data_IF_894324703163
#
_entry.id   IF_894324703163
#
_cell.length_a   1.000
_cell.length_b   1.000
_cell.length_c   1.000
_cell.angle_alpha   90.00
_cell.angle_beta   90.00
_cell.angle_gamma   90.00
#
_symmetry.space_group_name_H-M   'P 1'
#
loop_
_entity.id
_entity.type
_entity.pdbx_description
1 polymer ?
#
# COMPACT_ATOMS: atom_id res chain seq x y z
N UNK A 1 -15.46 -14.47 5.75
CA UNK A 1 -13.83 -13.43 5.15
C UNK A 1 -13.55 -13.69 3.71
N UNK A 2 -13.27 -13.21 2.65
CA UNK A 2 -12.50 -12.94 1.68
C UNK A 2 -10.40 -13.13 1.63
N UNK A 3 -10.12 -13.68 0.89
CA UNK A 3 -9.10 -13.85 1.52
C UNK A 3 -8.46 -13.53 -0.54
N UNK A 4 -7.52 -12.73 -0.49
CA UNK A 4 -6.87 -12.30 -1.89
C UNK A 4 -5.20 -11.87 -1.99
N UNK A 5 -4.43 -12.46 -3.20
CA UNK A 5 -4.86 -13.68 -3.95
C UNK A 5 -5.61 -14.88 -3.45
N UNK A 6 -6.73 -15.51 -3.97
CA UNK A 6 -6.99 -17.07 -3.73
C UNK A 6 -5.57 -18.44 -3.65
N UNK A 7 -4.90 -18.07 -4.44
CA UNK A 7 -3.52 -18.56 -4.50
C UNK A 7 -2.01 -17.22 -4.79
N UNK A 8 -1.06 -17.84 -3.68
CA UNK A 8 0.42 -16.83 -3.68
C UNK A 8 0.52 -16.65 -2.59
N UNK A 9 1.78 -16.17 -2.24
CA UNK A 9 2.56 -15.74 -1.02
C UNK A 9 1.93 -14.10 -1.01
N UNK A 10 1.76 -13.97 0.64
CA UNK A 10 1.12 -12.75 1.13
C UNK A 10 -0.43 -12.28 0.64
N UNK A 11 -1.21 -13.78 1.20
CA UNK A 11 -3.24 -13.14 0.93
C UNK A 11 -3.23 -12.64 2.06
N UNK A 12 -4.00 -10.85 1.62
CA UNK A 12 -4.93 -10.58 2.27
C UNK A 12 -6.18 -11.04 2.96
N UNK A 13 -6.57 -10.69 4.04
CA UNK A 13 -7.81 -11.26 4.72
C UNK A 13 -8.41 -10.32 4.72
N UNK A 14 -9.49 -10.27 3.90
CA UNK A 14 -10.57 -9.37 4.34
C UNK A 14 -11.32 -9.49 4.99
N UNK A 15 -11.99 -9.42 6.19
CA UNK A 15 -13.50 -9.39 7.23
C UNK A 15 -14.81 -8.83 6.85
N UNK A 16 -15.79 -8.65 7.25
CA UNK A 16 -17.08 -8.64 7.22
C UNK A 16 -17.05 -6.78 7.60
N UNK A 17 -15.63 -6.98 8.86
CA UNK A 17 -15.73 -5.57 9.55
C UNK A 17 -14.90 -4.85 8.54
N UNK A 18 -14.45 -4.90 8.06
CA UNK A 18 -13.29 -4.45 6.99
C UNK A 18 -14.17 -3.81 5.98
N UNK A 19 -15.14 -4.88 5.71
CA UNK A 19 -15.69 -4.11 4.41
C UNK A 19 -16.54 -2.86 4.92
N UNK A 20 -17.39 -3.00 6.09
CA UNK A 20 -17.95 -1.88 6.58
C UNK A 20 -17.59 -0.39 6.26
N UNK A 21 -16.02 -0.30 6.17
CA UNK A 21 -15.12 0.68 6.58
C UNK A 21 -15.49 1.27 4.93
N UNK A 22 -15.88 0.75 4.11
CA UNK A 22 -16.24 0.77 2.29
C UNK A 22 -17.76 1.82 2.38
N UNK A 23 -17.75 2.37 3.79
CA UNK A 23 -19.20 3.13 3.67
C UNK A 23 -18.54 4.75 3.85
N UNK A 24 -19.52 5.52 3.21
CA UNK A 24 -19.43 7.05 2.85
C UNK A 24 -18.29 7.06 4.54
N UNK A 25 -17.96 8.61 4.82
CA UNK A 25 -17.19 8.78 5.81
C UNK A 25 -16.71 8.01 6.99
N UNK A 26 -16.33 6.98 6.57
CA UNK A 26 -15.07 5.81 7.01
C UNK A 26 -14.34 5.81 6.44
N UNK A 27 -12.88 5.62 7.21
CA UNK A 27 -11.65 5.71 6.95
C UNK A 27 -11.11 4.15 6.80
N UNK A 28 -10.29 3.90 5.12
CA UNK A 28 -9.82 2.75 4.96
C UNK A 28 -9.08 2.10 5.87
N UNK A 29 -9.27 0.84 6.32
CA UNK A 29 -8.11 0.27 6.42
C UNK A 29 -6.91 -0.02 6.03
N UNK A 30 -5.56 -0.18 6.70
CA UNK A 30 -4.48 -1.28 5.87
C UNK A 30 -5.00 -2.41 4.91
N UNK A 31 -5.86 -3.07 5.88
CA UNK A 31 -6.00 -4.48 4.90
C UNK A 31 -6.95 -4.40 3.75
N UNK A 32 -7.93 -3.04 3.50
CA UNK A 32 -7.96 -2.85 2.29
C UNK A 32 -7.61 -1.86 1.14
N UNK A 33 -6.31 -1.33 1.62
CA UNK A 33 -5.53 -0.65 1.03
C UNK A 33 -4.66 -1.60 0.46
N UNK A 34 -4.45 -2.08 0.82
CA UNK A 34 -3.42 -3.64 0.49
C UNK A 34 -4.08 -4.53 -0.49
N UNK A 35 -6.14 -4.73 -0.08
CA UNK A 35 -6.28 -5.85 -0.96
C UNK A 35 -6.23 -5.19 -2.13
N UNK A 36 -6.94 -3.43 -2.43
CA UNK A 36 -6.76 -3.08 -3.61
C UNK A 36 -5.77 -2.83 -4.04
N UNK A 37 -4.44 -2.82 -3.57
CA UNK A 37 -2.93 -2.44 -4.65
C UNK A 37 -3.08 -3.48 -5.25
N UNK A 38 -3.15 -4.82 -4.35
CA UNK A 38 -2.51 -6.52 -4.89
C UNK A 38 -3.94 -6.66 -5.90
N UNK A 39 -4.98 -6.18 -5.75
CA UNK A 39 -6.30 -6.55 -6.94
C UNK A 39 -5.76 -5.58 -8.47
N UNK A 40 -5.51 -4.45 -8.06
CA UNK A 40 -5.38 -3.68 -9.43
C UNK A 40 -4.10 -4.33 -10.36
N UNK A 41 -2.75 -4.64 -9.39
CA UNK A 41 -1.68 -4.71 -9.79
C UNK A 41 -2.11 -6.85 -10.20
N UNK A 42 -2.53 -7.19 -9.74
CA UNK A 42 -2.83 -8.50 -10.23
C UNK A 42 -3.60 -8.39 -11.80
N UNK A 43 -4.38 -7.37 -12.01
CA UNK A 43 -5.35 -7.26 -13.10
C UNK A 43 -3.78 -6.61 -13.88
N UNK A 44 -3.24 -5.53 -14.11
CA UNK A 44 -2.01 -4.91 -14.89
C UNK A 44 -1.34 -5.75 -15.39
N UNK A 45 -1.31 -7.37 -14.37
CA UNK A 45 -0.41 -8.43 -14.79
C UNK A 45 -1.08 -9.75 -15.76
N UNK A 46 -2.34 -9.83 -15.73
CA UNK A 46 -3.58 -10.23 -16.41
C UNK A 46 -3.48 -9.38 -17.56
N UNK A 47 -3.37 -8.36 -18.05
CA UNK A 47 -3.77 -7.43 -19.19
C UNK A 47 -2.10 -7.04 -19.75
N UNK A 48 -1.58 -7.02 -18.96
CA UNK A 48 -0.11 -6.24 -19.59
C UNK A 48 0.94 -7.09 -18.62
N UNK A 49 1.81 -8.53 -18.88
CA UNK A 49 2.66 -8.18 -18.33
C UNK A 49 4.17 -7.84 -18.17
N UNK A 50 4.18 -7.33 -19.27
CA UNK A 50 5.32 -6.79 -19.38
C UNK A 50 6.00 -5.73 -18.88
N UNK A 51 4.62 -4.78 -18.84
CA UNK A 51 4.09 -3.61 -18.04
C UNK A 51 4.49 -3.95 -16.63
N UNK A 52 4.24 -5.09 -15.92
CA UNK A 52 3.44 -5.29 -14.43
C UNK A 52 4.94 -5.72 -14.34
N UNK A 53 5.94 -6.13 -14.64
CA UNK A 53 6.96 -6.17 -14.66
C UNK A 53 8.10 -4.69 -14.66
N UNK A 54 7.74 -4.06 -14.85
CA UNK A 54 8.43 -2.93 -14.66
C UNK A 54 7.74 -2.02 -13.72
N UNK A 55 6.84 -2.11 -12.91
CA UNK A 55 5.88 -1.57 -11.68
C UNK A 55 6.29 -2.42 -10.33
N UNK A 56 6.84 -1.68 -9.76
CA UNK A 56 7.05 -2.71 -7.90
C UNK A 56 6.32 -1.63 -6.96
N UNK A 57 4.92 -2.99 -6.49
CA UNK A 57 4.39 -1.83 -5.52
C UNK A 57 4.91 -2.74 -4.38
N UNK A 58 4.80 -1.55 -3.32
CA UNK A 58 4.90 -1.41 -1.45
C UNK A 58 4.23 -2.02 -0.79
N UNK A 59 3.57 -1.99 0.19
CA UNK A 59 2.91 -2.39 1.45
C UNK A 59 3.06 -1.19 2.00
N UNK A 60 1.52 -0.78 2.56
CA UNK A 60 1.34 0.32 3.24
C UNK A 60 1.89 0.14 4.88
N UNK A 61 2.71 -0.71 5.17
CA UNK A 61 3.93 -0.48 6.13
C UNK A 61 5.35 -0.20 5.94
N UNK A 62 5.76 -0.28 4.42
CA UNK A 62 6.68 0.20 4.17
C UNK A 62 7.14 1.88 4.33
N UNK A 63 6.38 2.75 3.77
CA UNK A 63 6.53 4.02 4.16
C UNK A 63 6.40 4.37 6.14
N UNK A 64 5.27 3.87 6.85
CA UNK A 64 5.50 3.81 8.33
C UNK A 64 6.80 3.41 8.55
N UNK A 65 7.47 2.34 8.22
CA UNK A 65 8.43 1.73 8.71
C UNK A 65 10.21 2.68 8.27
N UNK A 66 9.59 3.41 6.91
CA UNK A 66 10.99 4.24 6.25
C UNK A 66 10.40 5.60 6.89
N UNK A 67 9.56 6.04 7.72
CA UNK A 67 9.42 7.53 8.21
C UNK A 67 9.65 7.21 9.79
N UNK A 68 10.08 6.21 10.44
CA UNK A 68 10.86 6.35 11.59
C UNK A 68 11.48 7.30 11.80
N UNK A 69 11.44 7.56 13.26
CA UNK A 69 12.55 9.07 13.79
C UNK A 69 13.43 9.31 13.39
N UNK A 70 14.58 8.43 13.11
CA UNK A 70 15.90 9.07 13.00
C UNK A 70 16.13 8.72 10.96
N UNK A 71 16.10 9.82 10.09
CA UNK A 71 16.41 9.13 8.91
C UNK A 71 17.81 8.21 8.53
N UNK A 72 18.83 8.01 9.35
CA UNK A 72 19.38 7.02 9.57
C UNK A 72 18.68 5.71 9.49
N UNK A 73 17.91 5.41 10.25
CA UNK A 73 17.38 4.09 10.99
C UNK A 73 16.40 4.15 10.02
N UNK A 74 15.71 4.65 9.58
CA UNK A 74 14.72 4.24 8.58
C UNK A 74 15.22 3.37 6.99
N UNK A 75 16.01 4.07 6.31
CA UNK A 75 16.97 3.33 5.40
C UNK A 75 17.39 1.48 6.15
N UNK A 76 17.64 1.51 7.44
CA UNK A 76 18.23 -0.14 8.02
C UNK A 76 17.00 -0.52 7.84
N UNK A 77 15.97 -0.22 8.79
CA UNK A 77 14.63 -1.15 8.72
C UNK A 77 13.70 -1.67 7.72
N UNK A 78 14.15 -0.53 6.67
CA UNK A 78 13.58 -1.61 4.94
C UNK A 78 14.64 -1.77 3.90
N UNK A 79 15.83 -2.06 4.76
CA UNK A 79 16.96 -2.31 3.62
C UNK A 79 17.07 -3.86 3.04
N UNK A 80 16.20 -4.68 4.12
CA UNK A 80 16.10 -6.55 3.84
C UNK A 80 14.67 -6.44 2.62
N UNK A 81 14.11 -5.29 2.73
CA UNK A 81 12.74 -5.09 1.89
C UNK A 81 13.09 -4.55 0.34
N UNK A 82 14.02 -3.98 0.31
CA UNK A 82 14.86 -3.54 -1.09
C UNK A 82 15.76 -4.23 -1.01
N UNK A 83 16.59 -5.56 -0.45
CA UNK A 83 17.51 -5.53 -0.88
C UNK A 83 17.23 -6.89 -2.04
N UNK A 84 16.20 -7.09 -2.30
CA UNK A 84 15.89 -8.16 -3.12
C UNK A 84 15.04 -7.36 -4.56
N UNK A 85 15.11 -6.03 -3.90
CA UNK A 85 14.60 -5.39 -5.69
C UNK A 85 15.40 -4.56 -6.23
N UNK A 86 15.84 -4.75 -7.74
CA UNK A 86 16.68 -3.44 -8.61
C UNK A 86 15.79 -2.56 -8.86
N UNK A 87 15.92 -1.81 -8.40
CA UNK A 87 14.72 -0.32 -7.85
C UNK A 87 15.53 0.16 -9.83
N UNK A 88 16.61 -0.05 -10.28
CA UNK A 88 16.68 0.55 -12.08
C UNK A 88 16.20 -0.11 -12.81
N UNK A 89 15.89 -1.29 -12.67
CA UNK A 89 14.68 -1.97 -13.78
C UNK A 89 13.59 -1.64 -13.90
N UNK A 90 13.38 -0.95 -12.53
CA UNK A 90 11.51 -0.50 -12.21
C UNK A 90 11.45 1.23 -13.39
N UNK A 91 10.11 1.15 -14.01
CA UNK A 91 10.15 2.65 -14.37
C UNK A 91 8.76 2.93 -13.34
N UNK A 92 8.13 2.49 -12.50
CA UNK A 92 7.51 2.87 -11.31
C UNK A 92 7.66 2.43 -10.27
N UNK A 93 7.83 3.01 -9.10
CA UNK A 93 7.44 2.42 -7.57
C UNK A 93 6.52 3.22 -6.96
N UNK A 94 5.16 2.11 -6.72
CA UNK A 94 4.04 3.05 -5.82
C UNK A 94 4.66 2.50 -4.08
N UNK A 95 4.29 3.40 -3.19
CA UNK A 95 4.41 3.73 -2.20
C UNK A 95 3.20 3.62 -1.50
N UNK A 96 2.11 3.15 -1.00
CA UNK A 96 1.09 3.75 -0.50
C UNK A 96 1.02 4.53 1.07
N UNK A 97 0.87 5.84 0.90
CA UNK A 97 1.15 6.24 2.09
C UNK A 97 -0.47 6.20 3.28
N UNK A 98 -0.53 5.59 3.91
CA UNK A 98 -2.04 5.58 5.02
C UNK A 98 -1.63 6.20 6.71
N UNK A 99 -1.28 7.89 5.85
CA UNK A 99 -1.57 8.73 7.20
C UNK A 99 -2.90 9.04 7.19
N UNK A 100 -2.72 9.23 8.22
CA UNK A 100 -4.04 10.56 8.93
C UNK A 100 -3.92 11.49 8.37
N UNK A 101 -4.05 11.75 7.52
CA UNK A 101 -4.78 13.06 6.96
C UNK A 101 -6.10 13.34 7.50
N UNK A 102 -6.01 14.51 9.09
CA UNK A 102 -6.72 14.95 9.64
C UNK A 102 -7.00 15.71 9.24
N UNK A 103 -8.37 16.11 8.30
CA UNK A 103 -8.20 17.37 7.44
C UNK A 103 -8.04 18.94 8.36
N UNK A 104 -6.83 18.99 8.78
CA UNK A 104 -6.92 20.26 9.05
C UNK A 104 -7.23 21.11 7.79
N UNK A 105 -7.44 21.15 6.52
CA UNK A 105 -7.96 21.61 5.66
C UNK A 105 -9.70 21.94 6.03
N UNK A 106 -10.31 21.77 6.61
CA UNK A 106 -11.73 21.86 7.12
C UNK A 106 -11.78 22.96 7.95
N UNK A 107 -10.46 23.18 8.59
CA UNK A 107 -11.01 24.29 9.94
C UNK A 107 -10.42 25.45 9.72
N UNK A 108 -10.03 26.23 8.17
CA UNK A 108 -8.47 27.13 7.82
C UNK A 108 -9.87 28.12 7.39
N UNK A 109 -11.00 28.12 6.79
CA UNK A 109 -11.65 28.89 5.90
C UNK A 109 -13.04 28.83 6.73
N UNK A 110 -13.28 30.50 6.97
CA UNK A 110 -14.12 30.86 8.11
C UNK A 110 -14.31 31.27 9.57
N UNK A 111 -14.31 31.99 10.01
CA UNK A 111 -14.25 33.42 9.49
C UNK A 111 -13.24 34.50 9.72
#
# INVERSE_FOLDING_TARGET
VVVYPPTGVGAVNVTRGDYKRLDPGEFFNDTLIEFGLKHSFNRIKELQPDYADQIHIFNSFFYKKLSSKAPSDGYQSVRKWTAKINFFEKRYIIIPINEKCVLLWQRSIIP
#
